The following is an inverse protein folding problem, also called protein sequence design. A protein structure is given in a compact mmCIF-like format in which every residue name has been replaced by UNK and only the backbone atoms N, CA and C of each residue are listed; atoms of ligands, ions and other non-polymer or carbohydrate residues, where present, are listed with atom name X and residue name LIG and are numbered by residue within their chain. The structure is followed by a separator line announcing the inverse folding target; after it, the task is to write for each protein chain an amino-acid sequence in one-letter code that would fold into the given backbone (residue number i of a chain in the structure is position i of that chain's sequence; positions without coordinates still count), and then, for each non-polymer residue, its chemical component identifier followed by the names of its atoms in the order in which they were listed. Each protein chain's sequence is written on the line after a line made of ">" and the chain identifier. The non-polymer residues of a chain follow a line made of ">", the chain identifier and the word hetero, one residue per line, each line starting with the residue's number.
data_IF_792425222431
#
_entry.id   IF_792425222431
#
_cell.length_a   1.000
_cell.length_b   1.000
_cell.length_c   1.000
_cell.angle_alpha   90.00
_cell.angle_beta   90.00
_cell.angle_gamma   90.00
#
_symmetry.space_group_name_H-M   'P 1'
#
loop_
_entity.id
_entity.type
_entity.pdbx_description
1 polymer ?
#
# COMPACT_ATOMS: atom_id res chain seq x y z
N UNK A 1 -35.97 1.85 -6.97
CA UNK A 1 -35.39 1.52 -5.83
C UNK A 1 -33.65 0.62 -5.34
N UNK A 2 -32.65 0.87 -4.84
CA UNK A 2 -31.36 0.43 -4.68
C UNK A 2 -31.75 -0.65 -3.10
N UNK A 3 -32.35 -1.61 -2.86
CA UNK A 3 -32.22 -2.74 -1.61
C UNK A 3 -31.84 -2.12 -0.71
N UNK A 4 -32.43 -1.67 0.09
CA UNK A 4 -31.69 -1.01 1.44
C UNK A 4 -30.31 -1.28 2.39
N UNK A 5 -29.51 -2.83 2.08
CA UNK A 5 -28.50 -3.07 1.80
C UNK A 5 -27.28 -2.63 0.68
N UNK A 6 -28.17 -2.22 -0.42
CA UNK A 6 -26.83 -1.43 -1.19
C UNK A 6 -27.44 -0.17 -0.94
N UNK A 7 -27.55 0.34 -0.15
CA UNK A 7 -28.23 2.04 0.07
C UNK A 7 -27.12 2.19 1.38
N UNK A 8 -27.06 1.28 2.24
CA UNK A 8 -26.29 1.23 3.10
C UNK A 8 -24.97 1.02 2.82
N UNK A 9 -24.66 0.53 1.82
CA UNK A 9 -22.70 0.03 1.74
C UNK A 9 -22.58 1.36 0.76
N UNK A 10 -23.34 2.18 -0.17
CA UNK A 10 -23.30 3.35 -0.80
C UNK A 10 -22.83 4.21 -0.10
N UNK A 11 -23.87 4.40 0.93
CA UNK A 11 -23.40 5.80 1.85
C UNK A 11 -21.95 5.41 3.01
N UNK A 12 -21.60 4.10 3.02
CA UNK A 12 -20.26 3.47 3.43
C UNK A 12 -19.01 4.37 2.94
N UNK A 13 -19.54 3.65 1.38
CA UNK A 13 -18.46 4.04 0.37
C UNK A 13 -17.96 5.77 0.37
N UNK A 14 -19.28 6.27 0.45
CA UNK A 14 -19.35 8.24 0.41
C UNK A 14 -18.64 8.77 1.39
N UNK A 15 -18.80 8.24 2.56
CA UNK A 15 -18.07 8.75 3.75
C UNK A 15 -16.83 8.15 3.68
N UNK A 16 -16.14 6.87 3.33
CA UNK A 16 -14.86 6.80 2.42
C UNK A 16 -14.66 7.75 2.01
N UNK A 17 -14.63 7.62 0.69
CA UNK A 17 -14.33 8.50 -0.33
C UNK A 17 -14.19 10.11 -0.03
N UNK A 18 -15.43 10.68 0.89
CA UNK A 18 -15.56 11.93 1.45
C UNK A 18 -13.99 11.85 2.54
N UNK A 19 -13.57 11.44 3.44
CA UNK A 19 -12.48 11.68 3.93
C UNK A 19 -11.17 11.71 3.15
N UNK A 20 -11.02 10.51 2.17
CA UNK A 20 -10.08 10.52 1.05
C UNK A 20 -9.92 11.90 0.69
N UNK A 21 -10.80 12.12 0.11
CA UNK A 21 -11.21 13.59 -0.60
C UNK A 21 -10.74 14.74 -0.06
N UNK A 22 -10.83 14.62 1.76
CA UNK A 22 -10.66 15.64 2.47
C UNK A 22 -9.53 16.13 2.61
N UNK A 23 -8.19 14.63 2.46
CA UNK A 23 -6.84 14.67 2.95
C UNK A 23 -6.11 15.19 1.51
N UNK A 24 -6.72 15.48 0.29
CA UNK A 24 -6.06 16.04 -0.56
C UNK A 24 -5.59 16.85 -0.83
N UNK A 25 -6.02 18.12 0.13
CA UNK A 25 -5.45 19.61 0.52
C UNK A 25 -4.81 19.58 1.22
N UNK A 26 -3.89 18.27 1.68
CA UNK A 26 -2.74 18.64 2.23
C UNK A 26 -2.82 18.10 4.18
N UNK A 27 -4.14 17.62 4.16
CA UNK A 27 -4.50 17.56 5.60
C UNK A 27 -4.18 15.84 5.86
N UNK A 28 -3.67 15.81 7.14
CA UNK A 28 -3.85 14.24 7.96
C UNK A 28 -5.30 13.94 8.07
N UNK A 29 -5.19 12.81 8.13
CA UNK A 29 -6.68 11.95 8.78
C UNK A 29 -6.79 12.28 9.99
N UNK A 30 -6.33 12.35 11.14
CA UNK A 30 -6.31 12.96 12.82
C UNK A 30 -7.10 14.51 12.48
N UNK A 31 -6.67 15.02 11.75
CA UNK A 31 -7.44 16.79 11.69
C UNK A 31 -8.42 16.65 11.07
N UNK A 32 -9.18 15.84 10.49
CA UNK A 32 -10.58 15.42 9.92
C UNK A 32 -11.79 15.24 11.11
N UNK A 33 -12.83 16.16 11.46
CA UNK A 33 -13.98 15.84 12.01
C UNK A 33 -14.57 15.24 11.44
N UNK A 34 -15.74 14.08 12.47
CA UNK A 34 -16.72 13.55 12.16
C UNK A 34 -17.56 14.71 10.75
N UNK A 35 -18.40 15.32 11.45
CA UNK A 35 -19.13 16.59 11.20
C UNK A 35 -18.53 17.01 9.47
N UNK A 36 -17.25 17.42 9.67
CA UNK A 36 -17.03 17.51 7.74
C UNK A 36 -17.24 16.42 6.81
N UNK A 37 -16.69 14.99 7.58
CA UNK A 37 -16.63 13.86 6.58
C UNK A 37 -18.01 13.54 6.53
N UNK A 38 -19.43 13.50 7.38
CA UNK A 38 -20.56 13.71 6.93
C UNK A 38 -21.40 14.59 6.12
N UNK A 39 -20.85 15.96 6.88
CA UNK A 39 -21.20 16.82 5.39
C UNK A 39 -20.64 16.50 4.12
N UNK A 40 -19.07 16.39 3.36
CA UNK A 40 -18.69 16.06 2.76
C UNK A 40 -19.73 14.74 2.02
N UNK A 41 -19.91 13.50 2.44
CA UNK A 41 -20.44 12.37 1.97
C UNK A 41 -22.21 12.59 1.54
N UNK A 42 -22.72 13.62 2.14
CA UNK A 42 -23.88 14.11 1.85
C UNK A 42 -25.03 14.22 2.83
N UNK A 43 -25.00 13.77 4.65
CA UNK A 43 -25.13 13.12 5.40
C UNK A 43 -25.44 13.65 6.29
N UNK A 44 -26.57 13.80 7.00
CA UNK A 44 -26.71 14.20 8.63
C UNK A 44 -24.95 13.98 9.55
N UNK A 45 -24.58 14.31 10.41
CA UNK A 45 -23.73 14.12 11.41
C UNK A 45 -24.10 12.77 11.91
N UNK A 46 -25.36 12.67 12.45
CA UNK A 46 -25.70 11.39 13.54
C UNK A 46 -26.09 10.20 12.66
N UNK A 47 -26.26 10.33 11.24
CA UNK A 47 -25.59 9.30 10.53
C UNK A 47 -24.69 8.62 9.87
N UNK A 48 -23.71 9.24 10.80
CA UNK A 48 -22.39 8.50 10.24
C UNK A 48 -22.25 7.22 11.46
N UNK A 49 -22.95 7.62 12.09
CA UNK A 49 -22.66 6.31 13.48
C UNK A 49 -23.84 5.19 13.16
N UNK A 50 -24.35 5.51 12.40
CA UNK A 50 -24.87 4.08 11.29
C UNK A 50 -24.05 2.64 10.56
N UNK A 51 -22.89 3.29 10.01
CA UNK A 51 -21.25 3.02 9.39
C UNK A 51 -20.47 2.56 10.34
N UNK A 52 -19.53 3.37 11.23
CA UNK A 52 -18.59 3.84 11.97
C UNK A 52 -19.05 4.33 13.36
N UNK A 53 -18.43 3.43 14.32
CA UNK A 53 -18.40 3.82 15.52
C UNK A 53 -17.78 5.23 16.02
N UNK A 54 -16.43 5.86 15.35
CA UNK A 54 -15.65 6.63 15.47
C UNK A 54 -14.80 6.73 14.41
N UNK A 55 -14.02 7.81 14.35
CA UNK A 55 -13.14 8.34 12.62
C UNK A 55 -12.28 7.02 12.40
N UNK A 56 -11.47 6.29 13.96
CA UNK A 56 -10.73 5.60 14.10
C UNK A 56 -11.28 4.34 13.04
N UNK A 57 -12.45 4.05 13.71
CA UNK A 57 -12.95 2.97 12.57
C UNK A 57 -13.39 3.33 11.13
N UNK A 58 -13.93 4.40 10.89
CA UNK A 58 -13.42 4.83 9.18
C UNK A 58 -12.33 4.60 8.85
N UNK A 59 -10.78 4.94 9.68
CA UNK A 59 -9.26 4.58 9.21
C UNK A 59 -9.26 3.61 8.89
N UNK A 60 -9.58 2.58 9.99
CA UNK A 60 -9.09 1.11 9.81
C UNK A 60 -10.19 0.71 8.38
N UNK A 61 -11.35 0.91 8.04
CA UNK A 61 -11.53 0.65 6.59
C UNK A 61 -11.20 1.16 5.71
N UNK A 62 -10.67 2.33 5.66
CA UNK A 62 -9.73 2.71 4.63
C UNK A 62 -8.39 2.33 4.57
N UNK A 63 -8.03 1.94 5.35
CA UNK A 63 -6.68 0.85 5.34
C UNK A 63 -6.82 -0.73 5.20
N UNK A 64 -7.73 -1.24 5.39
CA UNK A 64 -8.59 -2.77 4.93
C UNK A 64 -8.81 -2.65 3.54
N UNK A 65 -9.87 -1.34 2.41
CA UNK A 65 -10.08 -1.19 1.04
C UNK A 65 -8.51 -1.09 0.42
N UNK A 66 -6.89 -0.83 0.62
CA UNK A 66 -6.15 -0.38 0.37
C UNK A 66 -5.28 -1.35 0.63
N UNK A 67 -5.43 -2.61 1.45
CA UNK A 67 -5.06 -4.33 1.75
C UNK A 67 -5.53 -4.91 0.64
N UNK A 68 -6.56 -4.96 0.40
CA UNK A 68 -7.17 -5.79 -0.57
C UNK A 68 -6.75 -5.57 -2.04
N UNK A 69 -7.16 -4.00 -2.21
CA UNK A 69 -6.20 -4.01 -3.84
C UNK A 69 -4.45 -3.73 -3.81
N UNK A 70 -3.74 -3.80 -2.66
CA UNK A 70 -2.44 -4.57 -2.76
C UNK A 70 -2.42 -6.15 -3.18
N UNK A 71 -3.30 -7.04 -1.99
CA UNK A 71 -3.30 -8.24 -2.44
C UNK A 71 -3.78 -8.50 -3.80
N UNK A 72 -5.09 -7.61 -4.31
CA UNK A 72 -5.35 -7.71 -5.94
C UNK A 72 -4.04 -7.87 -6.89
N UNK A 73 -3.59 -6.70 -6.46
CA UNK A 73 -2.29 -6.58 -7.44
C UNK A 73 -1.41 -7.22 -7.57
N UNK A 74 -0.73 -8.14 -6.10
CA UNK A 74 0.38 -8.62 -6.22
C UNK A 74 -0.51 -10.28 -6.65
N UNK A 75 -1.73 -10.84 -6.98
CA UNK A 75 -2.01 -11.70 -7.59
C UNK A 75 -1.81 -11.07 -9.21
N UNK A 76 -1.70 -10.17 -9.80
CA UNK A 76 -2.28 -9.74 -10.99
C UNK A 76 -0.74 -9.57 -11.52
N UNK A 77 0.03 -9.80 -11.00
CA UNK A 77 2.14 -9.67 -11.07
C UNK A 77 2.26 -10.73 -11.00
N UNK A 78 2.22 -11.70 -9.67
CA UNK A 78 2.21 -13.60 -9.67
C UNK A 78 1.56 -14.19 -11.14
N UNK A 79 0.32 -13.55 -11.29
CA UNK A 79 -0.23 -14.47 -12.88
C UNK A 79 1.17 -14.03 -14.02
N UNK A 80 1.77 -12.86 -14.49
CA UNK A 80 2.17 -12.51 -15.29
C UNK A 80 3.70 -12.56 -15.21
N UNK A 81 4.25 -13.07 -14.07
CA UNK A 81 5.33 -13.71 -13.72
C UNK A 81 5.76 -14.75 -14.75
N UNK A 82 4.54 -15.42 -15.15
CA UNK A 82 4.77 -16.99 -15.72
C UNK A 82 4.92 -16.78 -17.20
N UNK A 83 4.63 -15.97 -17.67
CA UNK A 83 4.96 -15.31 -19.01
C UNK A 83 5.93 -14.84 -19.93
N UNK A 84 6.33 -13.86 -18.79
CA UNK A 84 7.32 -13.08 -19.84
C UNK A 84 8.63 -12.75 -18.52
N UNK A 85 9.73 -13.11 -19.25
CA UNK A 85 11.24 -13.30 -18.02
C UNK A 85 11.73 -11.82 -17.80
N UNK A 86 10.90 -11.15 -17.54
CA UNK A 86 11.57 -9.53 -17.07
C UNK A 86 10.32 -9.07 -15.84
N UNK A 87 10.89 -10.54 -14.50
CA UNK A 87 9.84 -9.89 -13.53
C UNK A 87 9.57 -8.88 -12.92
N UNK A 88 11.07 -7.89 -12.62
CA UNK A 88 10.79 -6.97 -12.25
C UNK A 88 10.28 -5.93 -12.74
N UNK A 89 10.65 -5.38 -13.82
CA UNK A 89 10.18 -4.38 -14.70
C UNK A 89 8.92 -4.42 -14.93
N UNK A 90 8.07 -5.54 -15.30
CA UNK A 90 6.61 -5.78 -15.46
C UNK A 90 6.28 -5.35 -14.18
N UNK A 91 6.88 -6.64 -12.90
CA UNK A 91 5.74 -5.87 -11.64
C UNK A 91 5.90 -4.64 -10.99
N UNK A 92 7.18 -4.01 -11.72
CA UNK A 92 6.91 -2.55 -11.22
C UNK A 92 5.68 -1.52 -11.87
N UNK A 93 5.93 -1.83 -13.12
CA UNK A 93 4.84 -1.09 -13.65
C UNK A 93 3.76 -1.16 -13.88
N UNK A 94 2.89 -2.43 -13.19
CA UNK A 94 1.75 -3.12 -13.24
C UNK A 94 1.50 -2.10 -11.74
N UNK A 95 2.43 -2.20 -10.59
CA UNK A 95 2.00 -1.49 -9.65
C UNK A 95 1.79 0.02 -9.74
N UNK A 96 2.32 0.59 -10.37
CA UNK A 96 2.65 1.85 -10.52
C UNK A 96 0.91 2.41 -10.94
N UNK A 97 1.05 1.40 -12.00
CA UNK A 97 -0.37 1.63 -12.99
C UNK A 97 -1.41 1.65 -12.02
N UNK A 98 -1.84 0.59 -10.99
CA UNK A 98 -2.62 0.37 -9.89
C UNK A 98 -2.64 1.84 -9.09
N UNK A 99 -1.65 2.34 -8.66
CA UNK A 99 -0.98 3.55 -7.91
C UNK A 99 -1.63 4.70 -8.32
N UNK A 100 -1.42 5.09 -9.61
CA UNK A 100 -1.87 6.34 -10.17
C UNK A 100 -3.49 6.03 -10.49
N UNK A 101 -4.39 4.85 -10.92
CA UNK A 101 -5.55 4.62 -10.72
C UNK A 101 -6.36 4.37 -9.51
N UNK A 102 -5.57 4.34 -8.28
CA UNK A 102 -6.07 4.54 -7.20
C UNK A 102 -5.14 5.60 -6.05
N UNK A 103 -4.84 6.81 -6.82
CA UNK A 103 -4.17 7.73 -6.10
C UNK A 103 -4.60 7.82 -4.33
N UNK A 104 -5.94 7.89 -4.52
CA UNK A 104 -6.60 9.28 -3.07
C UNK A 104 -6.10 7.59 -2.16
N UNK A 105 -6.80 6.49 -2.72
CA UNK A 105 -6.01 5.49 -1.32
C UNK A 105 -5.04 4.96 -0.63
N UNK A 106 -3.76 5.19 -2.18
CA UNK A 106 -2.81 5.55 -1.51
C UNK A 106 -1.95 6.64 -0.41
N UNK A 107 -2.62 7.47 -1.20
CA UNK A 107 -2.37 8.94 -0.72
C UNK A 107 -2.84 8.55 1.14
N UNK A 108 -3.64 8.11 1.34
CA UNK A 108 -4.25 7.82 2.83
C UNK A 108 -2.97 7.02 3.06
N UNK A 109 -2.17 5.90 2.87
CA UNK A 109 -1.57 4.88 3.22
C UNK A 109 -0.43 5.41 3.49
N UNK A 110 -0.13 6.48 2.95
CA UNK A 110 1.34 7.24 2.49
C UNK A 110 2.04 8.34 3.69
N UNK A 111 0.42 8.97 3.72
CA UNK A 111 0.22 9.81 5.00
C UNK A 111 0.30 9.26 6.64
N UNK A 112 -0.65 8.31 6.35
CA UNK A 112 -1.13 7.69 7.96
C UNK A 112 0.08 7.07 8.71
N UNK A 113 0.77 6.50 7.74
CA UNK A 113 2.15 5.56 8.56
C UNK A 113 2.79 6.39 9.64
N UNK A 114 2.41 7.58 9.44
CA UNK A 114 3.76 8.39 11.06
C UNK A 114 2.05 9.40 11.09
N UNK A 115 0.98 9.14 11.22
CA UNK A 115 -0.29 10.11 11.36
C UNK A 115 -1.07 10.12 12.55
N UNK A 116 -1.76 11.22 13.19
CA UNK A 116 -1.99 11.05 14.60
C UNK A 116 -2.73 9.97 15.20
N UNK A 117 -3.20 8.80 14.63
CA UNK A 117 -4.18 7.95 15.02
C UNK A 117 -3.32 6.57 15.21
N UNK A 118 -3.02 6.29 16.60
CA UNK A 118 -2.10 4.81 17.03
C UNK A 118 -3.22 3.49 16.41
N UNK A 119 -4.12 3.45 16.20
CA UNK A 119 -5.09 2.40 15.61
C UNK A 119 -5.11 2.31 14.42
N UNK A 120 -4.81 2.99 13.50
CA UNK A 120 -4.49 3.45 12.06
C UNK A 120 -2.80 3.00 12.08
N UNK A 121 -2.20 3.79 12.52
CA UNK A 121 -0.45 3.31 12.15
C UNK A 121 -0.47 1.73 12.80
N UNK A 122 -1.28 0.94 13.22
CA UNK A 122 -1.11 -0.28 13.84
C UNK A 122 -1.82 -0.78 12.66
N UNK A 123 -2.55 -0.93 11.98
CA UNK A 123 -3.50 -1.55 10.82
C UNK A 123 -2.30 -1.32 9.77
N UNK A 124 -1.73 -0.05 9.24
CA UNK A 124 -0.78 -0.25 8.50
C UNK A 124 0.42 -0.92 8.87
N UNK A 125 1.04 -1.03 9.66
CA UNK A 125 2.27 -2.00 10.33
C UNK A 125 1.60 -3.51 10.19
N UNK A 126 0.70 -3.58 10.38
CA UNK A 126 0.23 -4.96 10.36
C UNK A 126 0.04 -5.26 9.08
N UNK A 127 -0.98 -4.67 7.58
CA UNK A 127 -0.69 -4.54 6.41
C UNK A 127 0.09 -4.81 5.76
N UNK A 128 1.63 -3.73 6.15
CA UNK A 128 2.69 -4.40 5.45
C UNK A 128 3.96 -5.66 6.36
N UNK A 129 3.62 -5.89 7.35
CA UNK A 129 3.67 -7.07 7.96
C UNK A 129 3.29 -8.45 7.22
N UNK A 130 2.01 -8.40 6.93
CA UNK A 130 1.45 -9.70 5.73
C UNK A 130 1.82 -9.62 4.88
N UNK A 131 1.77 -8.56 3.72
CA UNK A 131 2.46 -8.20 2.66
C UNK A 131 3.85 -8.77 2.45
N UNK A 132 4.82 -8.33 3.88
CA UNK A 132 6.42 -9.09 3.57
C UNK A 132 6.56 -10.55 3.83
N UNK A 133 5.00 -11.28 4.73
CA UNK A 133 5.41 -12.41 5.01
C UNK A 133 4.62 -13.45 3.67
N UNK A 134 3.90 -12.64 3.03
CA UNK A 134 3.16 -13.27 1.52
C UNK A 134 4.39 -13.35 0.78
N UNK A 135 5.23 -12.17 0.66
CA UNK A 135 6.54 -12.39 -0.21
C UNK A 135 7.75 -13.22 0.56
N UNK A 136 8.05 -13.49 1.47
CA UNK A 136 8.92 -14.32 2.02
C UNK A 136 8.28 -15.57 2.05
N UNK A 137 6.93 -15.96 2.37
CA UNK A 137 6.48 -17.17 1.80
C UNK A 137 7.11 -17.60 -0.22
N UNK A 138 6.71 -17.10 -0.61
CA UNK A 138 6.90 -17.02 -2.36
C UNK A 138 8.32 -16.73 -2.41
N UNK A 139 9.26 -16.15 -1.58
CA UNK A 139 10.47 -15.97 -2.23
C UNK A 139 11.07 -17.79 -1.23
N UNK A 140 10.74 -18.40 -1.20
CA UNK A 140 10.94 -19.44 -0.51
C UNK A 140 10.62 -20.83 -0.91
N UNK A 141 9.38 -20.34 -1.96
CA UNK A 141 9.24 -21.60 -3.14
C UNK A 141 10.36 -21.55 -4.29
N UNK A 142 11.38 -20.33 -4.54
CA UNK A 142 12.50 -20.30 -5.25
C UNK A 142 13.60 -21.11 -5.02
N UNK A 143 13.89 -22.19 -6.28
CA UNK A 143 14.92 -22.86 -6.15
C UNK A 143 16.18 -22.37 -5.98
N UNK A 144 16.23 -21.33 -6.18
CA UNK A 144 17.82 -20.23 -6.46
C UNK A 144 17.85 -20.00 -4.97
N UNK A 145 17.10 -20.00 -4.30
CA UNK A 145 16.94 -19.24 -2.67
C UNK A 145 16.97 -20.23 -1.46
N UNK A 146 17.05 -21.66 -2.12
CA UNK A 146 16.95 -22.50 -1.38
C UNK A 146 18.59 -22.58 -0.23
N UNK A 147 19.31 -21.93 -0.25
CA UNK A 147 20.25 -22.12 0.68
C UNK A 147 20.11 -20.52 1.82
N UNK A 148 19.43 -19.78 1.50
CA UNK A 148 18.81 -19.07 2.85
C UNK A 148 17.44 -20.12 4.02
N UNK A 149 18.02 -19.36 4.46
CA UNK A 149 16.80 -19.53 6.05
C UNK A 149 15.48 -19.19 5.98
N UNK A 150 14.14 -19.10 6.69
CA UNK A 150 13.04 -18.89 7.16
C UNK A 150 13.50 -17.48 7.65
N UNK A 151 14.33 -16.79 8.45
CA UNK A 151 14.79 -15.67 9.28
C UNK A 151 15.56 -14.40 8.11
N UNK A 152 16.09 -15.23 7.19
CA UNK A 152 17.22 -14.19 6.11
C UNK A 152 16.00 -14.05 4.62
N UNK A 153 14.97 -14.67 4.69
CA UNK A 153 14.00 -14.82 3.65
C UNK A 153 12.78 -13.49 4.22
N UNK A 154 12.19 -13.77 5.12
CA UNK A 154 12.05 -12.55 6.15
C UNK A 154 12.46 -10.82 6.28
N UNK A 155 13.95 -11.18 6.39
CA UNK A 155 14.57 -9.62 6.69
C UNK A 155 14.55 -9.32 5.10
N UNK A 156 14.67 -10.00 4.29
CA UNK A 156 14.87 -9.40 3.04
C UNK A 156 13.53 -9.22 1.67
N UNK A 157 12.25 -10.36 2.61
CA UNK A 157 11.44 -9.47 2.25
C UNK A 157 10.50 -8.36 2.89
N UNK A 158 10.99 -7.98 4.20
CA UNK A 158 10.37 -6.86 5.07
C UNK A 158 11.62 -5.34 3.81
N UNK A 159 12.74 -6.02 4.08
CA UNK A 159 12.92 -4.44 2.75
C UNK A 159 12.77 -4.41 1.52
N UNK A 160 12.39 -5.40 0.88
CA UNK A 160 11.73 -5.18 -0.90
C UNK A 160 10.15 -4.12 -0.34
N UNK A 161 9.61 -4.79 0.75
CA UNK A 161 8.23 -3.86 1.06
C UNK A 161 8.39 -2.73 1.47
N UNK A 162 9.72 -2.40 1.86
CA UNK A 162 9.76 -0.96 2.21
C UNK A 162 10.36 -0.45 1.36
N UNK A 163 11.06 -0.71 0.66
CA UNK A 163 11.84 -0.13 -0.87
C UNK A 163 10.60 0.53 -1.15
N UNK A 164 9.78 -0.50 -1.61
CA UNK A 164 8.40 -0.16 -2.54
C UNK A 164 7.42 0.87 -2.14
N UNK A 165 7.16 0.82 -0.59
CA UNK A 165 6.55 1.73 0.32
C UNK A 165 7.22 3.15 0.75
N UNK A 166 8.52 3.57 0.38
CA UNK A 166 9.23 4.42 1.01
C UNK A 166 9.08 5.13 -0.38
N UNK A 167 8.99 4.27 -2.00
CA UNK A 167 8.53 5.25 -2.94
C UNK A 167 7.22 6.17 -3.39
N UNK A 168 6.52 5.35 -2.58
CA UNK A 168 4.88 5.85 -2.53
C UNK A 168 4.56 7.38 -2.77
N UNK A 169 5.37 8.24 -1.43
CA UNK A 169 5.26 9.79 -1.83
C UNK A 169 5.88 9.95 -2.75
N UNK A 170 7.06 9.82 -3.93
CA UNK A 170 7.29 10.48 -5.02
C UNK A 170 6.76 10.24 -6.04
N UNK A 171 5.41 9.27 -5.95
CA UNK A 171 4.49 8.80 -6.59
C UNK A 171 3.48 9.30 -6.86
N UNK A 172 2.57 9.53 -5.46
CA UNK A 172 1.71 10.30 -4.94
C UNK A 172 1.81 11.67 -5.40
N UNK A 173 2.80 12.68 -4.63
CA UNK A 173 2.91 14.02 -4.82
C UNK A 173 4.78 13.96 -5.47
N UNK A 174 3.88 13.87 -7.16
CA UNK A 174 5.58 13.94 -7.78
C UNK A 174 6.34 15.68 -8.06
N UNK A 175 7.64 15.11 -7.75
CA UNK A 175 8.33 16.81 -8.28
C UNK A 175 7.73 17.66 -9.48
N UNK A 176 7.81 19.07 -9.14
CA UNK A 176 7.29 20.27 -9.79
C UNK A 176 8.54 20.53 -11.04
N UNK A 177 9.96 19.57 -11.26
CA UNK A 177 10.48 19.60 -12.15
C UNK A 177 10.69 18.64 -12.44
N UNK A 178 10.90 18.31 -13.96
CA UNK A 178 11.34 16.94 -14.36
C UNK A 178 12.83 16.23 -13.76
N UNK A 179 12.06 14.96 -13.28
CA UNK A 179 13.35 14.49 -12.84
C UNK A 179 14.29 13.53 -14.13
N UNK A 180 15.26 13.65 -13.91
CA UNK A 180 16.42 12.83 -14.77
C UNK A 180 15.74 11.56 -15.21
N UNK A 181 15.90 10.75 -16.38
CA UNK A 181 15.15 9.40 -16.35
C UNK A 181 15.37 8.71 -15.19
N UNK A 182 16.62 8.35 -15.06
CA UNK A 182 17.26 7.30 -13.06
C UNK A 182 16.48 7.53 -12.12
N UNK A 183 16.14 8.50 -12.28
CA UNK A 183 15.33 9.09 -11.21
C UNK A 183 14.11 8.92 -10.73
N UNK A 184 13.07 9.29 -12.10
CA UNK A 184 11.68 8.79 -12.07
C UNK A 184 11.52 7.67 -10.81
N UNK A 185 10.01 7.42 -10.69
CA UNK A 185 10.17 6.34 -9.30
C UNK A 185 9.60 4.96 -10.05
N UNK A 186 9.28 5.09 -11.38
CA UNK A 186 9.56 4.02 -12.07
C UNK A 186 10.95 3.59 -12.23
N UNK A 187 11.76 4.02 -12.74
CA UNK A 187 13.33 4.00 -13.16
C UNK A 187 13.96 3.69 -11.86
N UNK A 188 14.02 4.52 -10.73
CA UNK A 188 14.30 4.37 -9.27
C UNK A 188 13.86 3.18 -8.54
N UNK A 189 12.86 2.78 -8.61
CA UNK A 189 12.22 1.26 -7.81
C UNK A 189 12.56 0.20 -8.22
N UNK A 190 12.66 0.07 -10.07
CA UNK A 190 12.92 -1.22 -10.44
C UNK A 190 14.97 -1.27 -10.23
N UNK A 191 15.74 0.12 -10.11
CA UNK A 191 16.85 -0.40 -10.03
C UNK A 191 17.37 -1.04 -8.88
N UNK A 192 16.49 -0.12 -7.92
CA UNK A 192 16.38 -0.56 -6.12
C UNK A 192 16.18 -1.74 -5.68
N UNK A 193 14.97 -2.56 -6.47
CA UNK A 193 14.84 -3.78 -6.60
C UNK A 193 15.45 -4.44 -7.06
N UNK A 194 16.09 -4.11 -8.34
CA UNK A 194 17.57 -5.13 -9.05
C UNK A 194 18.61 -4.85 -8.36
N UNK A 195 19.03 -4.36 -7.92
CA UNK A 195 19.99 -4.40 -6.59
C UNK A 195 19.47 -5.08 -5.51
N UNK A 196 18.67 -5.28 -4.92
CA UNK A 196 18.04 -5.45 -4.05
C UNK A 196 18.41 -7.57 -3.97
N UNK A 197 17.80 -7.86 -5.22
CA UNK A 197 17.97 -9.06 -5.78
C UNK A 197 18.61 -9.70 -6.59
N UNK A 198 19.97 -8.88 -6.66
CA UNK A 198 21.52 -9.06 -7.36
C UNK A 198 22.11 -9.47 -5.73
N UNK A 199 21.89 -8.74 -4.55
CA UNK A 199 22.74 -8.63 -3.28
C UNK A 199 22.22 -10.22 -2.68
N UNK A 200 21.28 -10.70 -3.28
CA UNK A 200 20.00 -11.66 -2.30
C UNK A 200 20.70 -13.15 -2.76
N UNK A 201 21.41 -13.03 -4.57
CA UNK A 201 22.06 -14.35 -5.09
C UNK A 201 23.35 -14.60 -4.31
N UNK A 202 23.68 -13.75 -3.57
CA UNK A 202 25.19 -13.82 -3.09
C UNK A 202 25.59 -13.47 -1.20
N UNK A 203 24.32 -13.07 -1.07
CA UNK A 203 24.22 -13.16 0.15
C UNK A 203 24.10 -14.36 0.72
N UNK A 204 24.92 -15.07 2.19
CA UNK A 204 25.19 -16.23 2.70
C UNK A 204 24.11 -16.09 4.11
N UNK A 205 23.16 -15.09 4.34
CA UNK A 205 22.47 -15.53 5.68
C UNK A 205 22.78 -14.19 6.52
N UNK A 206 21.63 -14.52 7.70
CA UNK A 206 22.30 -14.19 8.97
C UNK A 206 23.57 -14.75 9.51
N UNK A 207 24.34 -14.22 9.99
CA UNK A 207 25.68 -14.78 10.80
C UNK A 207 26.47 -15.13 10.35
N UNK A 208 26.67 -14.92 8.97
CA UNK A 208 27.64 -15.02 7.99
C UNK A 208 28.45 -14.04 8.12
N UNK A 209 29.71 -14.13 8.88
CA UNK A 209 30.96 -13.45 8.67
C UNK A 209 31.51 -13.67 7.26
N UNK A 210 31.48 -12.91 6.59
CA UNK A 210 32.33 -13.10 5.20
C UNK A 210 31.77 -14.26 4.52
#
# INVERSE_FOLDING_TARGET
>A
MLPRAEQKQQTRNALMDAARHLMEGGRGFGSLSLREVAKAAGIVPTGFYRHFSDMDQLGLELVSEVGQTFRETIRLVRHNEFVMGGIIDASVRIFLDVVEAKRVQFLFLAREQYGGSLPVRQAIASLRENISSDLAADLALMPKLQHLDVADLSVMADLVVKSVFATLPDIIDPPVQALPEHLTPQAKMTQQLRFIFIGLKHWNGLGSTE
#
